data_IF_986759804309
#
_entry.id   IF_986759804309
#
_cell.length_a   1.000
_cell.length_b   1.000
_cell.length_c   1.000
_cell.angle_alpha   90.00
_cell.angle_beta   90.00
_cell.angle_gamma   90.00
#
_symmetry.space_group_name_H-M   'P 1'
#
loop_
_entity.id
_entity.type
_entity.pdbx_description
1 polymer ?
#
# COMPACT_ATOMS: atom_id res chain seq x y z
N UNK A 1 2.58 -55.80 -10.60
CA UNK A 1 2.69 -55.53 -11.76
C UNK A 1 3.12 -54.83 -12.36
N UNK A 2 4.07 -54.86 -13.25
CA UNK A 2 5.01 -53.98 -14.22
C UNK A 2 4.07 -53.48 -15.10
N UNK A 3 4.64 -51.52 -15.35
CA UNK A 3 4.72 -51.09 -16.32
C UNK A 3 5.68 -50.26 -15.83
N UNK A 4 7.04 -49.98 -16.79
CA UNK A 4 7.88 -49.57 -17.93
C UNK A 4 7.65 -48.62 -17.99
N UNK A 5 9.29 -47.59 -17.61
CA UNK A 5 9.59 -46.09 -18.12
C UNK A 5 9.98 -46.13 -19.91
N UNK A 6 9.49 -45.10 -20.06
CA UNK A 6 10.02 -44.54 -21.51
C UNK A 6 10.95 -43.60 -21.75
N UNK A 7 12.45 -43.58 -21.46
CA UNK A 7 13.52 -42.83 -22.00
C UNK A 7 13.50 -42.33 -23.11
N UNK A 8 13.28 -41.06 -23.44
CA UNK A 8 13.60 -40.51 -24.65
C UNK A 8 14.74 -39.70 -24.56
N UNK A 9 15.71 -40.27 -25.09
CA UNK A 9 17.58 -39.56 -25.61
C UNK A 9 17.08 -38.66 -26.51
N UNK A 10 17.41 -37.64 -27.08
CA UNK A 10 17.05 -36.92 -27.96
C UNK A 10 18.71 -36.39 -28.27
N UNK A 11 19.54 -36.36 -29.31
CA UNK A 11 21.32 -36.15 -29.47
C UNK A 11 21.29 -35.43 -30.94
N UNK A 12 22.01 -34.62 -30.66
CA UNK A 12 22.99 -33.86 -31.77
C UNK A 12 22.37 -33.03 -32.43
N UNK A 13 22.83 -31.26 -32.70
CA UNK A 13 23.55 -30.85 -33.64
C UNK A 13 23.99 -29.93 -33.24
N UNK A 14 25.16 -28.96 -32.54
CA UNK A 14 26.58 -28.99 -33.36
C UNK A 14 26.16 -28.15 -34.66
N UNK A 15 26.42 -26.77 -34.14
CA UNK A 15 27.62 -25.77 -35.10
C UNK A 15 26.90 -24.37 -35.41
N UNK A 16 27.88 -23.54 -34.59
CA UNK A 16 27.39 -21.62 -34.56
C UNK A 16 28.31 -21.11 -33.58
N UNK A 17 30.16 -21.04 -33.67
CA UNK A 17 30.76 -20.44 -33.12
C UNK A 17 30.32 -18.42 -33.88
N UNK A 18 30.41 -17.42 -33.18
CA UNK A 18 30.44 -16.42 -33.31
C UNK A 18 29.83 -14.84 -32.96
N UNK A 19 30.83 -14.34 -31.99
CA UNK A 19 30.87 -13.19 -31.86
C UNK A 19 30.64 -13.37 -29.90
N UNK A 20 31.77 -12.94 -29.25
CA UNK A 20 31.82 -12.26 -28.07
C UNK A 20 31.48 -10.85 -28.37
N UNK A 21 30.33 -10.42 -29.16
CA UNK A 21 29.73 -9.18 -28.64
C UNK A 21 29.36 -9.44 -26.64
N UNK A 22 30.69 -9.03 -25.98
CA UNK A 22 29.61 -8.14 -25.08
C UNK A 22 28.63 -7.52 -25.22
N UNK A 23 27.73 -7.53 -25.16
CA UNK A 23 26.44 -7.51 -25.17
C UNK A 23 26.67 -6.56 -23.86
N UNK A 24 27.33 -4.89 -23.56
CA UNK A 24 26.74 -4.26 -22.80
C UNK A 24 25.59 -3.87 -22.43
N UNK A 25 25.05 -4.85 -22.10
CA UNK A 25 23.76 -5.11 -21.42
C UNK A 25 23.40 -3.69 -20.38
N UNK A 26 22.86 -2.85 -21.69
CA UNK A 26 22.53 -1.20 -20.67
C UNK A 26 22.20 -1.29 -19.83
N UNK A 27 22.21 -0.96 -18.54
CA UNK A 27 21.61 -1.13 -17.51
C UNK A 27 19.71 -0.87 -17.74
N UNK A 28 19.09 -1.88 -17.69
CA UNK A 28 17.94 -1.87 -18.28
C UNK A 28 17.54 -0.77 -17.57
N UNK A 29 16.80 0.44 -18.04
CA UNK A 29 16.53 1.34 -17.71
C UNK A 29 15.26 0.75 -17.17
N UNK A 30 14.95 0.90 -15.97
CA UNK A 30 13.26 0.37 -15.21
C UNK A 30 12.73 1.07 -15.99
N UNK A 31 11.90 0.65 -17.15
CA UNK A 31 10.71 1.26 -18.20
C UNK A 31 10.02 1.84 -16.79
N UNK A 32 9.10 1.54 -15.98
CA UNK A 32 8.72 2.17 -15.37
C UNK A 32 9.02 2.95 -14.30
N UNK A 33 10.51 3.62 -13.96
CA UNK A 33 11.24 4.59 -13.67
C UNK A 33 11.30 5.72 -14.63
N UNK A 34 11.25 5.10 -16.25
CA UNK A 34 12.03 6.09 -17.01
C UNK A 34 11.98 7.72 -16.86
N UNK A 35 10.16 8.13 -16.27
CA UNK A 35 9.89 9.65 -16.31
C UNK A 35 10.48 10.50 -14.82
N UNK A 36 11.00 9.42 -13.85
CA UNK A 36 11.30 9.62 -12.56
C UNK A 36 12.66 10.34 -12.39
N UNK A 37 13.79 9.98 -13.92
CA UNK A 37 15.80 9.88 -13.62
C UNK A 37 15.44 9.41 -12.48
N UNK A 38 16.66 10.18 -11.64
CA UNK A 38 17.13 9.23 -10.49
C UNK A 38 16.05 9.18 -9.22
N UNK A 39 14.92 9.89 -9.34
CA UNK A 39 13.64 9.64 -8.49
C UNK A 39 13.16 8.09 -8.27
N UNK A 40 12.07 8.17 -7.42
CA UNK A 40 11.44 6.64 -7.33
C UNK A 40 9.75 6.94 -8.06
N UNK A 41 9.32 6.15 -9.11
CA UNK A 41 8.09 6.12 -9.49
C UNK A 41 6.72 5.61 -8.70
N UNK A 42 6.97 6.87 -7.79
CA UNK A 42 5.71 6.14 -6.99
C UNK A 42 4.11 6.22 -7.37
N UNK A 43 3.59 5.24 -7.37
CA UNK A 43 2.25 4.81 -8.66
C UNK A 43 1.48 4.43 -6.82
N UNK A 44 -0.04 4.45 -7.23
CA UNK A 44 -0.83 3.97 -6.31
C UNK A 44 -2.53 3.82 -6.38
N UNK A 45 -3.14 3.85 -5.62
CA UNK A 45 -4.46 4.11 -5.59
C UNK A 45 -4.94 4.76 -4.64
N UNK A 46 -5.98 5.04 -4.34
CA UNK A 46 -6.68 5.91 -3.51
C UNK A 46 -7.91 5.18 -3.72
N UNK A 47 -8.78 4.35 -2.61
CA UNK A 47 -9.87 3.97 -2.93
C UNK A 47 -11.15 3.83 -1.89
N UNK A 48 -11.91 4.42 -1.73
CA UNK A 48 -13.44 4.38 -0.84
C UNK A 48 -13.09 3.20 0.04
N UNK A 49 -12.86 3.17 1.64
CA UNK A 49 -13.21 2.35 2.18
C UNK A 49 -14.05 1.20 2.01
N UNK A 50 -14.99 1.59 1.58
CA UNK A 50 -16.83 1.24 1.08
C UNK A 50 -16.39 0.45 -0.50
N UNK A 51 -15.43 0.71 -0.97
CA UNK A 51 -14.94 -0.42 -2.39
C UNK A 51 -14.58 -1.60 -2.32
N UNK A 52 -15.30 -2.18 -3.10
CA UNK A 52 -15.49 -3.68 -3.11
C UNK A 52 -14.89 -4.25 -4.79
N UNK A 53 -14.52 -5.30 -4.92
CA UNK A 53 -13.99 -5.57 -6.52
C UNK A 53 -15.51 -5.69 -7.76
N UNK A 54 -16.67 -5.61 -6.63
CA UNK A 54 -17.96 -5.79 -7.71
C UNK A 54 -18.51 -4.15 -7.76
N UNK A 55 -17.96 -3.24 -7.01
CA UNK A 55 -18.52 -1.52 -7.44
C UNK A 55 -17.17 -0.94 -6.59
N UNK A 56 -15.88 -1.06 -7.76
CA UNK A 56 -14.72 -0.26 -7.57
C UNK A 56 -15.30 1.73 -7.15
N UNK A 57 -14.72 2.52 -6.54
CA UNK A 57 -15.42 3.43 -6.09
C UNK A 57 -13.61 4.03 -5.78
N UNK A 58 -13.36 5.15 -6.61
CA UNK A 58 -11.86 5.70 -6.63
C UNK A 58 -11.98 7.04 -6.23
N UNK A 59 -11.44 7.55 -5.36
CA UNK A 59 -11.24 8.76 -4.50
C UNK A 59 -10.42 9.53 -5.71
N UNK A 60 -11.41 10.87 -5.78
CA UNK A 60 -11.13 11.86 -6.70
C UNK A 60 -10.71 13.21 -6.07
N UNK A 61 -9.56 13.49 -6.99
CA UNK A 61 -8.87 14.91 -6.43
C UNK A 61 -8.87 15.18 -5.27
N UNK A 62 -8.24 13.77 -4.41
CA UNK A 62 -7.32 13.71 -3.21
C UNK A 62 -6.01 14.56 -3.47
N UNK A 63 -5.40 15.28 -3.00
CA UNK A 63 -3.80 15.58 -2.78
C UNK A 63 -3.19 14.73 -2.33
N UNK A 64 -1.68 14.75 -2.86
CA UNK A 64 -0.64 13.98 -2.42
C UNK A 64 0.24 14.79 -2.00
N UNK A 65 1.28 15.46 -1.11
CA UNK A 65 2.46 16.62 -1.40
C UNK A 65 3.55 15.96 -0.36
N UNK A 66 4.30 15.85 -0.81
CA UNK A 66 5.62 15.70 0.13
C UNK A 66 6.72 14.66 -0.98
N UNK A 67 7.77 14.99 -0.39
CA UNK A 67 9.14 14.74 -1.13
C UNK A 67 9.60 15.79 -2.44
N UNK A 68 9.16 17.23 -2.11
CA UNK A 68 9.44 17.66 -3.05
C UNK A 68 8.63 17.90 -4.39
N UNK A 69 7.61 16.91 -4.47
CA UNK A 69 6.14 16.71 -5.32
C UNK A 69 4.94 16.81 -4.88
N UNK A 70 4.15 16.58 -6.04
CA UNK A 70 2.85 17.41 -5.39
C UNK A 70 1.90 16.55 -6.73
N UNK A 71 0.74 15.94 -6.75
CA UNK A 71 -0.10 15.00 -7.62
C UNK A 71 -1.45 14.85 -7.28
N UNK A 72 -2.50 14.46 -7.99
CA UNK A 72 -4.08 14.45 -7.02
C UNK A 72 -4.40 12.91 -8.44
N UNK A 73 -4.95 12.70 -7.29
CA UNK A 73 -5.65 11.36 -7.76
C UNK A 73 -6.98 11.46 -8.85
N UNK A 74 -6.97 10.84 -9.98
CA UNK A 74 -8.00 10.91 -10.91
C UNK A 74 -9.46 10.15 -10.70
N UNK A 75 -10.09 10.41 -11.41
CA UNK A 75 -11.53 10.05 -11.31
C UNK A 75 -11.39 8.32 -10.58
N UNK A 76 -10.63 7.57 -11.26
CA UNK A 76 -10.62 5.81 -10.42
C UNK A 76 -9.64 5.82 -9.54
N UNK A 77 -9.01 7.09 -8.74
CA UNK A 77 -7.95 7.26 -7.39
C UNK A 77 -6.71 7.05 -7.82
N UNK A 78 -6.34 7.22 -9.02
CA UNK A 78 -5.17 6.23 -9.07
C UNK A 78 -4.13 7.71 -9.11
N UNK A 79 -2.43 7.84 -9.15
CA UNK A 79 -2.00 8.73 -9.37
C UNK A 79 -0.23 7.92 -9.19
N UNK A 80 0.63 9.16 -10.09
CA UNK A 80 1.91 8.39 -10.19
C UNK A 80 2.57 9.87 -9.99
N UNK A 81 3.24 9.83 -9.27
CA UNK A 81 4.87 10.90 -9.06
C UNK A 81 5.85 10.74 -8.53
N UNK A 82 6.56 11.43 -8.61
CA UNK A 82 8.06 10.93 -8.67
C UNK A 82 8.57 11.52 -7.28
N UNK A 83 9.02 10.48 -6.39
CA UNK A 83 9.99 10.99 -5.11
C UNK A 83 11.35 10.43 -4.68
N UNK A 84 11.71 11.20 -3.57
CA UNK A 84 12.82 10.93 -3.62
C UNK A 84 13.58 9.14 -2.79
N UNK A 85 14.49 8.85 -3.55
CA UNK A 85 14.69 7.43 -3.78
C UNK A 85 15.38 6.53 -2.08
N UNK A 86 15.52 7.92 -1.51
CA UNK A 86 16.39 7.97 -0.12
C UNK A 86 15.37 7.68 0.92
N UNK A 87 15.19 6.72 2.15
CA UNK A 87 14.45 6.70 3.47
C UNK A 87 12.70 6.46 2.88
N UNK A 88 11.90 6.03 4.02
CA UNK A 88 10.39 6.16 3.55
C UNK A 88 10.26 7.82 3.13
N UNK A 89 9.35 8.04 2.12
CA UNK A 89 8.86 9.34 2.27
C UNK A 89 7.70 9.34 2.60
N UNK A 90 7.17 10.26 3.47
CA UNK A 90 5.89 10.53 3.90
C UNK A 90 4.57 11.86 3.64
N UNK A 91 4.20 10.99 3.18
CA UNK A 91 3.47 12.20 1.70
C UNK A 91 2.44 12.57 2.62
N UNK A 92 1.62 13.72 2.73
CA UNK A 92 0.82 14.18 3.19
C UNK A 92 -0.45 14.20 2.22
N UNK A 93 -1.56 13.58 2.44
CA UNK A 93 -2.71 13.35 1.73
C UNK A 93 -4.37 14.35 2.11
N UNK A 94 -4.57 15.47 1.35
CA UNK A 94 -5.40 16.48 1.80
C UNK A 94 -6.83 15.18 0.92
N UNK A 95 -7.89 15.02 1.80
CA UNK A 95 -9.16 14.61 0.74
C UNK A 95 -9.68 15.85 0.10
N UNK A 96 -10.49 15.39 -0.93
CA UNK A 96 -11.27 15.89 -2.09
C UNK A 96 -12.26 17.36 -1.65
N UNK A 97 -12.66 16.88 0.01
CA UNK A 97 -13.50 17.77 0.31
C UNK A 97 -15.13 17.26 0.17
N UNK A 98 -15.30 16.58 -0.78
CA UNK A 98 -16.57 15.61 -1.70
C UNK A 98 -16.99 14.62 -0.64
N UNK A 99 -18.60 14.35 -1.49
CA UNK A 99 -18.66 13.11 -0.77
C UNK A 99 -18.15 12.21 -1.51
N UNK A 100 -18.20 10.48 -1.09
CA UNK A 100 -18.11 9.50 -1.14
C UNK A 100 -18.51 9.18 -2.59
N UNK A 101 -18.13 8.54 -3.46
CA UNK A 101 -19.34 8.03 -4.73
C UNK A 101 -19.05 6.90 -4.74
N UNK A 102 -19.48 5.88 -3.34
CA UNK A 102 -19.32 4.61 -3.27
C UNK A 102 -20.86 4.92 -2.44
N UNK A 103 -22.35 3.84 -2.91
CA UNK A 103 -23.35 4.37 -2.58
C UNK A 103 -23.95 3.66 -1.66
N UNK A 104 -22.78 2.92 -0.92
CA UNK A 104 -23.42 1.99 0.26
C UNK A 104 -23.21 2.90 1.44
N UNK A 105 -22.61 3.83 1.60
CA UNK A 105 -22.33 4.61 2.23
C UNK A 105 -22.07 6.10 2.36
N UNK A 106 -23.17 6.73 2.29
CA UNK A 106 -22.89 8.56 1.61
C UNK A 106 -22.15 8.85 2.79
N UNK A 107 -21.10 9.99 2.53
CA UNK A 107 -20.42 10.96 3.28
C UNK A 107 -19.29 11.12 2.71
N UNK A 108 -18.55 12.17 3.65
CA UNK A 108 -17.85 13.07 3.21
C UNK A 108 -16.26 12.79 3.73
N UNK A 109 -14.95 12.91 2.79
CA UNK A 109 -13.62 12.91 3.29
C UNK A 109 -13.04 14.12 3.99
N UNK A 110 -12.72 13.67 4.92
CA UNK A 110 -12.60 15.18 6.28
C UNK A 110 -11.16 14.78 6.98
N UNK A 111 -11.28 13.32 6.77
CA UNK A 111 -10.05 13.03 8.10
C UNK A 111 -8.38 13.35 7.15
N UNK A 112 -7.85 13.84 6.96
CA UNK A 112 -6.36 13.91 6.38
C UNK A 112 -5.42 12.63 6.64
N UNK A 113 -4.66 12.36 5.62
CA UNK A 113 -3.78 11.00 6.09
C UNK A 113 -2.33 11.40 5.58
N UNK A 114 -1.32 10.38 6.15
CA UNK A 114 -0.49 10.28 6.13
C UNK A 114 0.37 9.56 4.77
N UNK A 115 0.52 9.00 3.56
CA UNK A 115 0.63 8.00 2.76
C UNK A 115 2.19 7.78 2.73
N UNK A 116 2.74 6.70 3.43
CA UNK A 116 3.96 6.15 3.66
C UNK A 116 4.55 5.43 2.35
N UNK A 117 5.09 6.02 1.47
CA UNK A 117 5.78 5.89 0.15
C UNK A 117 7.25 4.89 0.62
N UNK A 118 7.00 3.15 1.49
CA UNK A 118 8.56 3.16 1.31
C UNK A 118 9.24 2.58 0.29
N UNK A 119 10.93 2.84 -0.20
CA UNK A 119 11.56 2.45 -1.43
C UNK A 119 11.56 1.07 -1.79
N UNK A 120 11.41 0.39 -0.55
CA UNK A 120 11.79 -0.84 -1.01
C UNK A 120 10.42 -1.81 -1.41
N UNK A 121 9.34 -1.25 -0.89
CA UNK A 121 8.31 -1.46 -1.52
C UNK A 121 7.97 -1.36 -2.92
N UNK A 122 7.86 -0.17 -3.20
CA UNK A 122 7.94 0.32 -4.27
C UNK A 122 8.89 -0.55 -5.78
N UNK A 123 10.32 -0.37 -5.20
CA UNK A 123 11.37 -0.97 -6.04
C UNK A 123 11.33 -2.97 -6.40
N UNK A 124 10.27 -3.30 -5.25
CA UNK A 124 9.69 -4.40 -5.45
C UNK A 124 8.49 -4.72 -6.23
N UNK A 125 7.99 -3.80 -6.87
CA UNK A 125 7.37 -3.76 -7.82
C UNK A 125 5.73 -3.60 -7.06
N UNK A 126 5.50 -3.77 -5.71
CA UNK A 126 4.03 -3.17 -5.17
C UNK A 126 3.30 -2.46 -5.65
N UNK A 127 2.26 -1.81 -5.80
CA UNK A 127 1.25 -0.72 -6.04
C UNK A 127 0.91 -0.45 -4.87
N UNK A 128 1.17 1.10 -4.72
CA UNK A 128 0.25 0.93 -3.56
C UNK A 128 -1.11 1.02 -3.34
N UNK A 129 -1.13 0.64 -2.14
CA UNK A 129 -3.18 1.06 -2.18
C UNK A 129 -3.22 1.58 -0.74
N UNK A 130 -4.32 2.78 -0.60
CA UNK A 130 -5.13 3.35 0.22
C UNK A 130 -6.23 3.23 0.17
N UNK A 131 -7.09 3.49 1.49
CA UNK A 131 -8.77 3.61 1.98
C UNK A 131 -9.02 4.83 1.97
N UNK A 132 -9.47 5.55 2.01
CA UNK A 132 -10.07 6.19 2.35
C UNK A 132 -10.96 6.23 3.31
N UNK A 133 -11.69 6.59 4.33
CA UNK A 133 -12.59 6.76 5.29
C UNK A 133 -13.38 7.69 5.41
N UNK A 134 -14.89 7.56 4.87
CA UNK A 134 -16.01 9.26 5.39
C UNK A 134 -16.10 8.73 6.77
N UNK A 135 -16.32 10.40 7.54
CA UNK A 135 -16.51 10.08 8.86
C UNK A 135 -17.74 9.30 9.43
N UNK A 136 -18.71 9.18 8.19
CA UNK A 136 -19.85 8.21 8.67
C UNK A 136 -19.26 7.16 8.77
N UNK A 137 -18.45 6.32 7.75
CA UNK A 137 -17.40 4.75 7.94
C UNK A 137 -16.85 4.78 9.20
N UNK A 138 -16.19 6.08 9.47
CA UNK A 138 -15.38 5.75 10.72
C UNK A 138 -15.96 5.75 12.02
N UNK A 139 -16.86 6.48 12.61
CA UNK A 139 -17.80 6.38 13.38
C UNK A 139 -18.66 4.48 13.63
N UNK A 140 -18.31 3.46 12.51
CA UNK A 140 -18.53 2.67 12.61
C UNK A 140 -17.56 1.61 12.44
N UNK A 141 -16.22 2.14 12.18
CA UNK A 141 -14.91 1.14 12.18
C UNK A 141 -14.20 2.00 13.62
N UNK A 142 -14.49 2.68 14.03
CA UNK A 142 -13.88 3.50 15.15
C UNK A 142 -14.63 3.91 16.02
N UNK A 143 -15.80 3.29 16.92
CA UNK A 143 -16.77 3.46 17.82
C UNK A 143 -15.67 4.05 19.04
N UNK A 144 -16.09 5.27 19.05
CA UNK A 144 -15.48 6.11 20.28
C UNK A 144 -13.80 6.76 19.54
N UNK A 145 -14.00 7.10 18.23
CA UNK A 145 -13.39 8.03 17.76
C UNK A 145 -12.59 8.94 18.27
N UNK A 146 -11.15 9.24 18.52
CA UNK A 146 -10.71 10.10 19.00
C UNK A 146 -9.86 11.31 18.10
N UNK A 147 -9.87 12.40 18.00
CA UNK A 147 -8.74 13.28 17.13
C UNK A 147 -7.50 14.06 17.88
N UNK A 148 -7.39 12.99 19.22
CA UNK A 148 -6.11 13.35 19.47
C UNK A 148 -5.39 12.24 19.36
N UNK A 149 -5.72 11.29 18.82
CA UNK A 149 -4.75 9.87 18.57
C UNK A 149 -4.42 9.69 16.82
N UNK A 150 -4.12 8.82 16.52
CA UNK A 150 -4.00 8.39 15.25
C UNK A 150 -4.59 7.48 15.22
N UNK A 151 -4.80 7.18 13.43
CA UNK A 151 -5.53 5.97 12.53
C UNK A 151 -4.21 4.81 11.88
N UNK A 152 -4.84 4.15 11.81
CA UNK A 152 -3.73 3.11 10.97
C UNK A 152 -4.17 2.55 10.08
N UNK A 153 -4.13 2.91 8.55
CA UNK A 153 -5.13 1.59 7.96
C UNK A 153 -3.61 0.73 7.10
N UNK A 154 -3.22 -0.16 7.23
CA UNK A 154 -2.25 -1.16 6.25
C UNK A 154 -2.91 -1.81 5.24
N UNK A 155 -2.03 -2.07 4.87
CA UNK A 155 -2.33 -2.74 2.91
C UNK A 155 -1.45 -4.06 2.77
N UNK A 156 -1.98 -5.30 2.66
CA UNK A 156 -0.98 -6.05 2.29
C UNK A 156 -0.86 -6.52 1.09
N UNK A 157 0.04 -6.50 0.37
CA UNK A 157 -0.21 -7.03 -1.02
C UNK A 157 0.40 -8.03 -0.55
N UNK A 158 0.07 -8.88 -2.13
CA UNK A 158 0.31 -10.08 -2.30
C UNK A 158 -0.16 -11.50 -1.08
N UNK A 159 0.23 -12.22 -0.45
CA UNK A 159 -0.10 -13.57 0.45
C UNK A 159 -0.62 -12.60 1.55
N UNK A 160 -2.20 -12.95 1.77
CA UNK A 160 -2.59 -12.46 3.27
C UNK A 160 -1.87 -13.17 4.39
N UNK A 161 -2.01 -11.71 5.44
CA UNK A 161 -0.85 -12.15 6.76
C UNK A 161 -1.29 -11.47 7.74
N UNK A 162 -1.10 -11.94 8.56
CA UNK A 162 -1.35 -11.21 9.96
C UNK A 162 -0.50 -10.11 10.30
N UNK A 163 -1.14 -8.94 10.59
CA UNK A 163 0.01 -7.39 11.05
C UNK A 163 -0.71 -7.06 12.27
N UNK A 164 0.40 -6.58 12.59
CA UNK A 164 0.42 -5.65 14.13
C UNK A 164 1.29 -4.71 14.46
N UNK A 165 0.78 -3.62 15.15
CA UNK A 165 1.63 -2.40 14.99
C UNK A 165 1.64 -2.33 17.30
N UNK A 166 2.77 -1.98 17.60
CA UNK A 166 3.30 -2.63 18.96
C UNK A 166 2.61 -1.12 19.40
N UNK A 167 2.09 0.13 18.78
CA UNK A 167 1.47 1.10 19.95
C UNK A 167 0.55 0.56 20.54
N UNK A 168 -0.32 1.05 21.48
CA UNK A 168 -1.40 0.89 22.38
C UNK A 168 -2.69 1.51 21.37
N UNK A 169 -4.00 0.64 20.82
CA UNK A 169 -4.63 1.15 20.19
C UNK A 169 -6.41 0.79 20.47
N UNK A 170 -7.12 1.18 19.84
CA UNK A 170 -8.99 0.57 19.92
C UNK A 170 -8.64 -0.79 19.13
N UNK A 171 -9.87 -1.53 19.31
CA UNK A 171 -10.04 -2.81 18.85
C UNK A 171 -9.85 -2.67 17.53
N UNK A 172 -8.72 -3.53 16.54
CA UNK A 172 -8.48 -3.72 15.14
C UNK A 172 -9.60 -3.87 14.56
N UNK A 173 -10.16 -3.36 13.28
CA UNK A 173 -10.53 -3.89 12.16
C UNK A 173 -10.33 -4.06 10.77
N UNK A 174 -11.08 -5.13 10.12
CA UNK A 174 -10.88 -5.50 8.84
C UNK A 174 -11.31 -4.44 8.55
N UNK A 175 -11.12 -3.57 7.18
CA UNK A 175 -11.20 -2.70 6.29
C UNK A 175 -13.43 -2.93 6.20
N UNK A 176 -13.44 -4.45 5.85
CA UNK A 176 -15.17 -4.47 5.94
C UNK A 176 -15.80 -4.64 7.27
N UNK A 177 -15.04 -4.21 8.32
CA UNK A 177 -15.93 -3.66 10.00
C UNK A 177 -15.95 -4.93 10.59
N UNK A 178 -15.36 -6.05 10.52
CA UNK A 178 -15.07 -7.06 11.42
C UNK A 178 -14.26 -7.22 11.96
N UNK A 179 -13.88 -6.68 13.73
CA UNK A 179 -12.84 -7.18 14.38
C UNK A 179 -12.08 -7.90 13.48
N UNK A 180 -10.87 -7.41 13.93
CA UNK A 180 -9.39 -8.46 13.42
C UNK A 180 -8.64 -8.68 14.59
N UNK A 181 -8.94 -10.36 14.83
CA UNK A 181 -8.33 -10.81 15.71
C UNK A 181 -6.78 -10.86 15.82
N UNK A 182 -6.16 -10.88 16.80
CA UNK A 182 -5.03 -11.12 16.44
C UNK A 182 -4.28 -12.68 16.14
N UNK A 183 -3.56 -12.27 14.74
CA UNK A 183 -3.09 -13.72 14.53
C UNK A 183 -4.17 -13.76 13.23
N UNK A 184 -4.78 -12.98 12.91
CA UNK A 184 -5.97 -13.22 11.55
C UNK A 184 -5.44 -12.77 10.90
N UNK A 185 -5.67 -13.43 9.45
CA UNK A 185 -4.73 -13.08 8.17
C UNK A 185 -6.09 -12.21 7.09
N UNK A 186 -5.41 -11.37 6.03
CA UNK A 186 -6.12 -10.42 5.44
C UNK A 186 -5.49 -9.29 4.63
N UNK A 187 -5.98 -8.60 3.62
CA UNK A 187 -5.56 -7.91 3.09
C UNK A 187 -5.21 -6.49 3.66
N UNK A 188 -6.68 -6.05 3.96
CA UNK A 188 -6.57 -4.50 5.15
C UNK A 188 -7.06 -4.61 6.15
N UNK A 189 -6.19 -4.22 7.13
CA UNK A 189 -6.25 -3.75 8.81
C UNK A 189 -6.48 -2.58 9.02
N UNK A 190 -7.54 -1.77 10.17
CA UNK A 190 -7.59 -0.91 10.47
C UNK A 190 -7.19 -0.78 11.95
N UNK A 191 -6.42 -0.06 12.54
CA UNK A 191 -6.08 0.24 13.87
C UNK A 191 -6.84 1.40 14.00
N UNK A 192 -7.90 2.19 15.09
CA UNK A 192 -8.50 2.94 15.65
C UNK A 192 -7.22 3.54 16.43
N UNK A 193 -7.72 4.72 16.67
CA UNK A 193 -7.12 5.28 18.30
C UNK A 193 -6.00 5.06 18.92
N UNK A 194 -5.02 5.24 17.77
CA UNK A 194 -3.29 4.53 17.98
C UNK A 194 -3.08 5.64 18.61
N UNK A 195 -1.90 5.54 20.42
CA UNK A 195 -1.31 5.83 21.04
C UNK A 195 -0.37 7.01 20.38
N UNK A 196 -0.15 8.23 20.12
CA UNK A 196 0.48 9.35 19.58
C UNK A 196 1.96 9.44 19.79
N UNK A 197 2.15 9.20 21.79
CA UNK A 197 3.06 9.83 22.30
C UNK A 197 4.38 9.43 21.89
N UNK A 198 4.48 8.78 21.05
CA UNK A 198 6.04 8.07 20.36
C UNK A 198 6.37 8.77 19.47
N UNK A 199 5.25 9.66 18.42
CA UNK A 199 5.27 10.00 17.10
C UNK A 199 5.22 9.01 16.52
N UNK A 200 5.47 7.58 16.41
CA UNK A 200 5.66 6.30 15.37
C UNK A 200 5.70 4.79 16.40
N UNK A 201 5.45 4.10 15.24
CA UNK A 201 5.15 2.87 15.54
C UNK A 201 6.02 1.97 15.11
N UNK A 202 5.45 0.64 15.35
CA UNK A 202 6.61 -0.73 14.67
C UNK A 202 5.38 -1.27 14.06
N UNK A 203 5.40 -1.21 12.77
CA UNK A 203 4.71 -2.37 12.17
C UNK A 203 5.13 -3.33 11.71
N UNK A 204 4.77 -4.48 11.98
CA UNK A 204 5.27 -5.86 11.63
C UNK A 204 4.03 -6.56 10.83
N UNK A 205 4.63 -7.57 10.14
CA UNK A 205 3.80 -8.78 9.66
C UNK A 205 3.97 -10.15 10.15
N UNK A 206 3.54 -11.36 9.74
CA UNK A 206 3.53 -12.37 10.44
C UNK A 206 4.30 -13.04 9.21
N UNK A 207 5.92 -13.84 9.87
CA UNK A 207 6.18 -14.09 8.05
C UNK A 207 7.10 -13.24 7.58
N UNK A 208 7.32 -11.98 7.89
CA UNK A 208 7.87 -10.92 7.19
C UNK A 208 7.59 -10.10 5.82
N UNK A 209 7.46 -8.62 5.79
CA UNK A 209 6.53 -8.19 4.58
C UNK A 209 7.87 -7.27 4.05
N UNK A 210 7.77 -7.32 2.92
CA UNK A 210 8.78 -6.10 2.57
C UNK A 210 8.19 -4.32 2.62
N UNK A 211 8.97 -3.48 3.55
CA UNK A 211 7.85 -2.36 3.54
C UNK A 211 7.43 -2.23 5.20
N UNK A 212 7.67 -3.25 6.48
CA UNK A 212 7.39 -3.18 7.48
C UNK A 212 8.51 -2.34 8.17
N UNK A 213 7.93 -1.42 9.21
CA UNK A 213 9.35 -0.94 10.32
C UNK A 213 8.62 0.49 11.06
N UNK A 214 9.24 0.87 11.07
CA UNK A 214 8.61 2.09 11.99
C UNK A 214 7.73 3.32 10.78
N UNK A 215 6.93 3.38 11.11
CA UNK A 215 5.72 4.27 10.46
C UNK A 215 5.22 5.92 11.10
N UNK A 216 4.87 6.67 10.82
CA UNK A 216 4.50 7.98 11.17
C UNK A 216 3.39 7.60 11.85
N UNK A 217 3.35 8.65 13.34
CA UNK A 217 1.86 8.71 13.79
C UNK A 217 1.81 10.12 14.08
N UNK A 218 0.21 10.35 13.76
CA UNK A 218 0.05 12.10 13.73
C UNK A 218 -1.56 12.13 14.49
N UNK A 219 -1.51 12.46 15.36
CA UNK A 219 -2.98 13.32 15.68
C UNK A 219 -3.69 13.44 14.95
N UNK A 220 -5.12 12.95 14.51
CA UNK A 220 -6.07 13.34 13.76
C UNK A 220 -5.68 13.06 12.32
N UNK A 221 -5.42 12.17 12.26
CA UNK A 221 -4.34 11.39 10.58
C UNK A 221 -4.71 10.24 10.82
N UNK A 222 -5.14 9.49 9.54
CA UNK A 222 -4.99 8.36 9.09
C UNK A 222 -3.64 8.48 8.29
N UNK A 223 -2.91 7.26 9.20
CA UNK A 223 -1.18 6.97 8.73
C UNK A 223 -1.56 5.57 7.58
N UNK A 224 -1.43 5.74 6.16
CA UNK A 224 -1.66 4.36 4.92
C UNK A 224 -0.39 4.11 4.89
N UNK A 225 -0.17 2.70 4.65
CA UNK A 225 1.05 2.04 4.55
C UNK A 225 0.72 0.67 3.63
N UNK A 226 1.37 0.40 2.23
CA UNK A 226 1.31 -1.11 2.18
C UNK A 226 2.69 -1.62 2.13
N UNK A 227 2.28 -3.00 2.85
CA UNK A 227 3.44 -3.57 2.75
C UNK A 227 3.26 -4.88 1.73
N UNK A 228 4.53 -5.57 1.37
CA UNK A 228 4.42 -6.68 0.29
C UNK A 228 4.94 -8.07 0.84
N UNK A 229 4.02 -9.19 1.12
CA UNK A 229 4.50 -9.88 1.90
C UNK A 229 4.46 -11.55 0.04
N UNK A 230 5.67 -11.83 0.23
CA UNK A 230 5.50 -13.07 -0.75
C UNK A 230 5.34 -14.62 -0.35
#
# INVERSE_FOLDING_TARGET
MRILALVLLAKSCSCGGGGEGGVDATPVVDIDNASCGTQLNFTGELVDADSTTASFCGVNNANLEGGGAMDSTAPNGRFAMCIPAQGATNLTLTPPGTASGCSSMPGTYTLPAIAVANPATIRAGAAWSGRMITMQRLATLAPGFDMAKAHVMVHVEGQKRAVAILATHGTAQAYSGTTWAAGEVGSDVFFPNVDVASGSTMLTVVGGAIGTGQIPLQAGKLTMVTVLAK
#
